data_IF_000713435107
#
_entry.id   IF_000713435107
#
_cell.length_a   1.000
_cell.length_b   1.000
_cell.length_c   1.000
_cell.angle_alpha   90.00
_cell.angle_beta   90.00
_cell.angle_gamma   90.00
#
_symmetry.space_group_name_H-M   'P 1'
#
loop_
_entity.id
_entity.type
_entity.pdbx_description
1 polymer ?
#
# COMPACT_ATOMS: atom_id res chain seq x y z
N UNK A 1 31.84 36.92 48.51
CA UNK A 1 32.42 37.60 47.25
C UNK A 1 31.46 36.72 46.03
N UNK A 2 31.44 37.00 44.60
CA UNK A 2 30.96 37.86 44.01
C UNK A 2 30.51 37.94 42.89
N UNK A 3 29.18 38.11 42.27
CA UNK A 3 28.92 38.70 41.04
C UNK A 3 28.88 37.47 39.52
N UNK A 4 27.99 37.42 38.91
CA UNK A 4 27.24 37.31 37.81
C UNK A 4 27.50 36.33 37.11
N UNK A 5 26.89 35.02 37.00
CA UNK A 5 25.26 35.13 36.66
C UNK A 5 25.10 36.30 35.29
N UNK A 6 25.57 37.00 34.54
CA UNK A 6 25.03 37.27 33.42
C UNK A 6 25.58 37.00 32.09
N UNK A 7 25.20 36.82 31.06
CA UNK A 7 25.53 36.18 29.88
C UNK A 7 24.59 34.91 29.46
N UNK A 8 23.37 34.64 30.58
CA UNK A 8 22.41 34.17 30.26
C UNK A 8 21.31 35.15 30.03
N UNK A 9 21.36 36.25 29.01
CA UNK A 9 20.58 37.13 28.52
C UNK A 9 20.60 37.87 27.04
N UNK A 10 21.48 37.05 26.51
CA UNK A 10 21.40 37.46 24.78
C UNK A 10 21.20 36.08 23.57
N UNK A 11 20.53 35.30 23.72
CA UNK A 11 20.39 34.92 22.30
C UNK A 11 18.85 34.58 22.75
N UNK A 12 17.93 35.87 23.02
CA UNK A 12 16.33 35.87 22.73
C UNK A 12 16.13 37.10 21.99
N UNK A 13 17.02 37.32 20.95
CA UNK A 13 16.35 38.63 19.97
C UNK A 13 17.36 38.19 18.51
N UNK A 14 16.80 37.05 17.66
CA UNK A 14 17.50 36.93 16.23
C UNK A 14 16.06 36.06 15.95
N UNK A 15 15.40 35.40 16.23
CA UNK A 15 14.14 34.88 15.54
C UNK A 15 13.69 36.57 15.30
N UNK A 16 12.84 36.66 14.59
CA UNK A 16 12.10 37.43 13.69
C UNK A 16 13.37 38.50 12.95
N UNK A 17 13.96 38.91 12.05
CA UNK A 17 15.26 39.72 11.07
C UNK A 17 14.16 38.92 9.62
N UNK A 18 13.33 38.29 9.26
CA UNK A 18 12.85 38.46 7.41
C UNK A 18 11.36 38.04 7.60
N UNK A 19 10.82 39.94 7.78
CA UNK A 19 9.16 40.06 7.55
C UNK A 19 9.64 40.28 6.09
N UNK A 20 10.02 39.28 5.04
CA UNK A 20 8.55 38.97 3.94
C UNK A 20 7.53 38.83 4.65
N UNK A 21 6.73 40.08 4.74
CA UNK A 21 5.43 39.65 4.72
C UNK A 21 4.91 39.34 3.07
N UNK A 22 4.46 38.13 3.37
CA UNK A 22 3.81 37.16 2.35
C UNK A 22 2.85 37.97 1.92
N UNK A 23 3.05 38.41 0.55
CA UNK A 23 1.91 39.37 0.12
C UNK A 23 0.44 38.74 -0.18
N UNK A 24 -0.81 39.59 -0.03
CA UNK A 24 -1.48 39.31 0.04
C UNK A 24 -2.04 38.06 -1.08
N UNK A 25 -1.31 38.51 -2.50
CA UNK A 25 -1.32 38.10 -3.82
C UNK A 25 -0.51 36.63 -3.68
N UNK A 26 0.76 36.65 -3.08
CA UNK A 26 1.28 35.50 -2.63
C UNK A 26 0.60 34.17 -2.11
N UNK A 27 -0.25 34.70 -0.88
CA UNK A 27 -1.00 33.67 -0.19
C UNK A 27 -2.34 33.46 -0.96
N UNK A 28 -2.69 34.43 -2.02
CA UNK A 28 -4.26 34.07 -2.55
C UNK A 28 -3.55 33.04 -3.45
N UNK A 29 -2.84 32.88 -4.03
CA UNK A 29 -2.22 32.21 -5.15
C UNK A 29 -1.51 30.76 -4.56
N UNK A 30 -0.84 30.85 -3.66
CA UNK A 30 -0.81 29.26 -2.82
C UNK A 30 -1.89 28.69 -2.13
N UNK A 31 -3.18 29.89 -2.04
CA UNK A 31 -4.65 28.86 -1.66
C UNK A 31 -5.15 28.60 -3.01
N UNK A 32 -5.33 28.88 -3.68
CA UNK A 32 -5.48 28.54 -5.47
C UNK A 32 -4.82 27.00 -6.06
N UNK A 33 -3.17 27.07 -5.55
CA UNK A 33 -2.58 26.21 -6.09
C UNK A 33 -2.98 24.82 -4.61
N UNK A 34 -3.22 24.95 -3.92
CA UNK A 34 -3.92 23.88 -3.08
C UNK A 34 -5.29 23.40 -3.05
N UNK A 35 -5.89 24.01 -3.96
CA UNK A 35 -7.25 24.04 -4.07
C UNK A 35 -7.38 23.00 -5.57
N UNK A 36 -6.31 23.39 -6.37
CA UNK A 36 -5.84 22.32 -7.79
C UNK A 36 -5.24 21.41 -7.34
N UNK A 37 -4.51 21.54 -6.18
CA UNK A 37 -3.86 20.18 -5.88
C UNK A 37 -4.66 18.79 -5.59
N UNK A 38 -5.63 19.32 -4.07
CA UNK A 38 -6.94 18.61 -3.90
C UNK A 38 -7.88 18.18 -4.84
N UNK A 39 -8.21 19.12 -6.35
CA UNK A 39 -8.47 18.55 -6.81
C UNK A 39 -8.02 17.57 -8.02
N UNK A 40 -6.71 17.45 -8.28
CA UNK A 40 -6.29 16.31 -8.77
C UNK A 40 -5.21 15.40 -8.60
N UNK A 41 -5.52 15.39 -6.67
CA UNK A 41 -5.74 14.09 -5.94
C UNK A 41 -6.92 14.05 -5.54
N UNK A 42 -8.12 14.14 -5.78
CA UNK A 42 -9.27 13.61 -5.81
C UNK A 42 -9.42 12.76 -7.28
N UNK A 43 -9.45 13.48 -8.10
CA UNK A 43 -9.75 13.42 -9.46
C UNK A 43 -8.53 11.98 -10.29
N UNK A 44 -7.16 11.72 -9.51
CA UNK A 44 -6.35 10.70 -9.48
C UNK A 44 -6.69 9.71 -8.65
N UNK A 45 -7.77 9.98 -7.46
CA UNK A 45 -7.87 8.84 -6.75
C UNK A 45 -8.79 7.87 -7.18
N UNK A 46 -9.79 8.93 -7.61
CA UNK A 46 -11.03 8.12 -8.45
C UNK A 46 -10.60 7.53 -9.99
N UNK A 47 -9.69 7.99 -10.99
CA UNK A 47 -9.14 7.02 -11.82
C UNK A 47 -8.51 5.72 -11.08
N UNK A 48 -7.68 5.86 -10.32
CA UNK A 48 -7.27 4.90 -9.61
C UNK A 48 -8.30 3.75 -9.13
N UNK A 49 -9.29 4.49 -8.69
CA UNK A 49 -10.44 3.83 -8.21
C UNK A 49 -11.31 2.47 -8.86
N UNK A 50 -11.29 3.29 -10.35
CA UNK A 50 -12.10 3.15 -11.22
C UNK A 50 -10.98 2.04 -12.37
N UNK A 51 -10.19 2.72 -12.58
CA UNK A 51 -8.79 1.58 -13.01
C UNK A 51 -8.97 0.07 -12.23
N UNK A 52 -8.58 0.44 -11.18
CA UNK A 52 -8.42 -0.81 -10.20
C UNK A 52 -9.79 -1.77 -10.35
N UNK A 53 -11.18 -1.05 -10.46
CA UNK A 53 -12.41 -1.67 -10.16
C UNK A 53 -12.09 -2.69 -12.00
N UNK A 54 -11.66 -2.04 -13.11
CA UNK A 54 -11.82 -2.77 -14.62
C UNK A 54 -10.51 -3.54 -14.51
N UNK A 55 -8.97 -3.00 -13.86
CA UNK A 55 -8.21 -4.20 -14.09
C UNK A 55 -7.99 -5.32 -12.93
N UNK A 56 -8.70 -5.10 -11.83
CA UNK A 56 -9.01 -6.33 -10.68
C UNK A 56 -8.91 -7.70 -11.17
N UNK A 57 -8.98 -8.79 -10.56
CA UNK A 57 -9.89 -10.34 -10.92
C UNK A 57 -10.74 -10.01 -10.61
N UNK A 58 -12.17 -10.75 -11.37
CA UNK A 58 -13.21 -10.58 -10.71
C UNK A 58 -13.71 -11.64 -9.56
N UNK A 59 -14.13 -11.67 -8.46
CA UNK A 59 -14.72 -11.29 -7.23
C UNK A 59 -14.84 -13.05 -6.80
N UNK A 60 -15.29 -13.08 -8.43
CA UNK A 60 -16.11 -15.02 -8.23
C UNK A 60 -14.61 -15.66 -8.55
N UNK A 61 -13.95 -15.08 -9.40
CA UNK A 61 -13.04 -15.84 -9.89
C UNK A 61 -11.76 -15.81 -8.51
N UNK A 62 -11.49 -14.56 -7.95
CA UNK A 62 -11.08 -14.95 -6.27
C UNK A 62 -11.35 -16.10 -5.29
N UNK A 63 -12.66 -15.93 -5.02
CA UNK A 63 -13.54 -17.27 -4.52
C UNK A 63 -12.74 -18.54 -4.82
N UNK A 64 -13.46 -18.83 -6.16
CA UNK A 64 -12.96 -20.11 -6.40
C UNK A 64 -11.81 -20.26 -6.54
N UNK A 65 -10.88 -19.38 -6.90
CA UNK A 65 -9.40 -19.67 -6.66
C UNK A 65 -9.00 -20.38 -5.04
N UNK A 66 -9.24 -19.35 -4.44
CA UNK A 66 -9.41 -19.58 -3.18
C UNK A 66 -9.38 -20.85 -2.51
N UNK A 67 -10.72 -21.03 -3.29
CA UNK A 67 -11.55 -22.36 -2.30
C UNK A 67 -10.98 -23.61 -3.25
N UNK A 68 -10.18 -23.94 -4.34
CA UNK A 68 -9.92 -24.68 -5.18
C UNK A 68 -8.39 -24.65 -4.58
N UNK A 69 -7.83 -23.68 -4.09
CA UNK A 69 -6.31 -23.70 -3.57
C UNK A 69 -6.59 -24.18 -2.39
N UNK A 70 -7.24 -23.89 -1.24
CA UNK A 70 -8.41 -24.45 -0.27
C UNK A 70 -8.03 -26.08 0.12
N UNK A 71 -8.64 -26.40 -0.67
CA UNK A 71 -8.80 -27.76 -0.87
C UNK A 71 -7.68 -28.88 -1.14
N UNK A 72 -6.78 -28.10 -2.06
CA UNK A 72 -5.56 -28.82 -2.22
C UNK A 72 -4.52 -28.78 -1.18
N UNK A 73 -4.59 -27.11 -0.40
CA UNK A 73 -3.56 -27.44 0.64
C UNK A 73 -3.98 -27.87 2.21
N UNK A 74 -5.13 -27.76 2.42
CA UNK A 74 -6.07 -28.62 3.66
C UNK A 74 -4.76 -29.16 4.71
N UNK A 75 -5.10 -30.48 3.83
CA UNK A 75 -4.15 -31.89 4.52
C UNK A 75 -2.24 -31.43 4.63
N UNK A 76 -2.51 -30.37 4.12
CA UNK A 76 -0.90 -30.27 4.32
C UNK A 76 -0.59 -29.04 5.59
N UNK A 77 -1.02 -28.28 5.73
CA UNK A 77 -1.64 -26.90 6.46
C UNK A 77 -2.03 -27.72 7.75
N UNK A 78 -2.93 -28.67 7.61
CA UNK A 78 -3.39 -29.17 9.11
C UNK A 78 -2.29 -29.86 9.78
N UNK A 79 -1.48 -30.92 9.17
CA UNK A 79 -0.43 -31.16 9.97
C UNK A 79 0.82 -30.44 10.20
N UNK A 80 0.96 -29.65 9.98
CA UNK A 80 2.12 -28.50 9.86
C UNK A 80 1.76 -27.44 11.23
N UNK A 81 1.91 -28.09 12.25
CA UNK A 81 1.94 -26.77 13.11
C UNK A 81 1.95 -24.96 13.48
N UNK A 82 2.74 -24.89 12.47
CA UNK A 82 3.24 -23.91 11.66
C UNK A 82 2.70 -23.02 11.07
N UNK A 83 1.77 -23.79 10.00
CA UNK A 83 1.01 -23.44 9.03
C UNK A 83 0.03 -22.26 9.58
N UNK A 84 -0.13 -20.96 8.90
CA UNK A 84 -1.75 -20.93 8.90
C UNK A 84 -3.10 -21.35 8.55
N UNK A 85 -4.34 -21.10 8.74
CA UNK A 85 -5.36 -21.70 8.30
C UNK A 85 -5.33 -22.10 6.57
N UNK A 86 -5.60 -22.67 5.82
CA UNK A 86 -5.66 -23.18 4.40
C UNK A 86 -6.05 -21.82 3.55
N UNK A 87 -7.53 -21.64 4.25
CA UNK A 87 -8.13 -20.44 3.49
C UNK A 87 -7.12 -19.07 3.57
N UNK A 88 -6.73 -18.95 4.83
CA UNK A 88 -5.56 -17.49 4.28
C UNK A 88 -4.14 -17.38 4.31
N UNK A 89 -3.66 -19.23 3.86
CA UNK A 89 -3.02 -19.35 3.02
C UNK A 89 -2.94 -19.08 1.40
N UNK A 90 -3.87 -19.10 0.98
CA UNK A 90 -4.70 -19.14 -0.21
C UNK A 90 -5.06 -17.73 -0.29
N UNK A 91 -5.66 -17.18 0.69
CA UNK A 91 -5.95 -16.03 0.76
C UNK A 91 -4.67 -14.71 0.44
N UNK A 92 -3.62 -14.74 0.97
CA UNK A 92 -2.42 -14.13 1.17
C UNK A 92 -1.86 -14.73 -0.24
N UNK A 93 -1.56 -15.77 -0.61
CA UNK A 93 -0.98 -16.37 -2.45
C UNK A 93 -1.57 -15.43 -2.71
N UNK A 94 -2.80 -15.68 -3.38
CA UNK A 94 -3.86 -14.88 -4.68
C UNK A 94 -3.32 -13.29 -4.05
N UNK A 95 -3.23 -12.92 -3.77
CA UNK A 95 -3.13 -11.07 -3.58
C UNK A 95 -1.85 -11.17 -3.92
N UNK A 96 -0.67 -12.00 -3.64
CA UNK A 96 0.62 -12.22 -4.27
C UNK A 96 0.64 -12.04 -5.75
N UNK A 97 -0.30 -13.05 -6.50
CA UNK A 97 -0.56 -13.27 -7.73
C UNK A 97 -1.07 -12.01 -8.14
N UNK A 98 -2.10 -11.97 -7.86
CA UNK A 98 -2.66 -10.37 -8.40
C UNK A 98 -2.29 -9.13 -8.05
N UNK A 99 -1.48 -8.80 -7.43
CA UNK A 99 -0.02 -7.76 -7.38
C UNK A 99 0.77 -8.18 -8.59
N UNK A 100 0.96 -8.92 -9.12
CA UNK A 100 2.58 -9.68 -9.75
C UNK A 100 1.68 -9.48 -11.39
N UNK A 101 0.23 -10.16 -11.53
CA UNK A 101 0.07 -10.55 -13.01
C UNK A 101 -1.54 -10.14 -12.96
N UNK A 102 -1.95 -9.69 -14.39
CA UNK A 102 -3.28 -9.33 -14.53
C UNK A 102 -3.95 -10.68 -14.72
N UNK A 103 -5.21 -10.74 -14.66
CA UNK A 103 -5.93 -12.33 -14.66
C UNK A 103 -5.75 -12.90 -16.26
N UNK A 104 -5.79 -11.66 -17.25
CA UNK A 104 -5.31 -12.51 -18.75
C UNK A 104 -4.39 -12.80 -19.02
N UNK A 105 -3.03 -12.37 -18.39
CA UNK A 105 -1.86 -13.48 -18.69
C UNK A 105 -2.17 -14.72 -17.83
N UNK A 106 -1.96 -14.73 -16.55
CA UNK A 106 -2.22 -15.68 -15.52
C UNK A 106 -3.13 -16.88 -16.18
N UNK A 107 -4.41 -16.60 -16.61
CA UNK A 107 -5.89 -17.85 -17.34
C UNK A 107 -5.00 -18.00 -18.51
N UNK A 108 -3.66 -17.12 -19.15
CA UNK A 108 -3.18 -17.96 -20.68
C UNK A 108 -2.25 -18.92 -20.50
N UNK A 109 -1.99 -19.27 -19.01
CA UNK A 109 -0.85 -20.10 -19.06
C UNK A 109 -1.12 -21.25 -18.80
N UNK A 110 -0.26 -22.56 -19.00
CA UNK A 110 -0.56 -23.57 -18.75
C UNK A 110 -0.49 -23.81 -17.09
N UNK A 111 -0.77 -25.53 -16.31
CA UNK A 111 -1.04 -25.03 -15.23
C UNK A 111 0.15 -25.51 -14.42
N UNK A 112 0.94 -26.15 -15.31
CA UNK A 112 2.63 -25.98 -14.77
C UNK A 112 3.09 -24.99 -14.55
N UNK A 113 2.70 -23.48 -14.95
CA UNK A 113 3.75 -22.06 -15.29
C UNK A 113 2.71 -22.07 -13.49
N UNK A 114 1.28 -22.07 -13.64
CA UNK A 114 0.72 -21.19 -13.00
C UNK A 114 0.51 -21.99 -11.48
N UNK A 115 1.04 -23.18 -11.29
CA UNK A 115 1.53 -23.88 -9.98
C UNK A 115 2.85 -23.09 -9.66
N UNK A 116 3.73 -23.04 -10.40
CA UNK A 116 5.29 -22.21 -10.51
C UNK A 116 5.50 -20.55 -10.05
N UNK A 117 4.41 -20.32 -10.60
CA UNK A 117 3.89 -18.89 -10.01
C UNK A 117 2.98 -18.37 -8.74
N UNK A 118 2.80 -19.48 -8.52
CA UNK A 118 1.90 -19.78 -7.21
C UNK A 118 3.28 -20.06 -5.62
N UNK A 119 3.81 -20.80 -6.40
CA UNK A 119 4.64 -21.71 -5.11
C UNK A 119 5.65 -20.74 -4.97
N UNK A 120 6.18 -19.43 -4.51
CA UNK A 120 6.32 -18.55 -3.70
C UNK A 120 5.87 -17.86 -3.32
N UNK A 121 4.46 -17.36 -3.35
CA UNK A 121 3.71 -16.75 -2.50
C UNK A 121 3.17 -17.94 -1.63
N UNK A 122 3.01 -19.08 -2.03
CA UNK A 122 2.33 -20.33 -1.14
C UNK A 122 3.54 -20.52 0.08
N UNK A 123 4.99 -20.13 -0.05
CA UNK A 123 5.86 -20.98 0.68
C UNK A 123 5.98 -19.55 1.85
N UNK A 124 5.58 -18.43 1.13
CA UNK A 124 5.73 -17.17 2.13
C UNK A 124 4.44 -17.25 2.97
N UNK A 125 3.70 -17.78 2.65
CA UNK A 125 2.10 -17.21 3.32
C UNK A 125 2.01 -18.80 3.95
N UNK A 126 2.85 -19.00 3.96
CA UNK A 126 2.14 -20.78 4.90
C UNK A 126 2.25 -20.34 6.32
N UNK A 127 3.66 -19.52 6.71
CA UNK A 127 3.50 -19.47 8.22
C UNK A 127 3.79 -17.99 8.69
N UNK A 128 3.13 -16.85 7.92
CA UNK A 128 2.77 -15.52 8.02
C UNK A 128 2.36 -15.27 9.29
#
# INVERSE_FOLDING_TARGET
MRFSIFFIALVLASSCASTESVSSDEFADLKADVEKFSADVEALTYVAKTTKKELGWPEDYQESWRDICTVIVEEAADVDPRAQPAREICGCTLKGLMGAFTLKDYESWPQDVKDGAASPYLSMCWAK
#
